data_IF_077725004300
#
_entry.id   IF_077725004300
#
_cell.length_a   1.000
_cell.length_b   1.000
_cell.length_c   1.000
_cell.angle_alpha   90.00
_cell.angle_beta   90.00
_cell.angle_gamma   90.00
#
_symmetry.space_group_name_H-M   'P 1'
#
loop_
_entity.id
_entity.type
_entity.pdbx_description
1 polymer ?
#
# COMPACT_ATOMS: atom_id res chain seq x y z
N UNK A 1 -42.65 19.55 1.47
CA UNK A 1 -42.60 18.35 0.19
C UNK A 1 -41.29 18.11 0.01
N UNK A 2 -40.65 16.62 0.45
CA UNK A 2 -39.82 16.32 0.42
C UNK A 2 -39.60 15.82 -0.80
N UNK A 3 -39.17 15.92 -1.75
CA UNK A 3 -39.02 15.56 -3.69
C UNK A 3 -37.89 14.37 -3.73
N UNK A 4 -38.45 13.39 -3.02
CA UNK A 4 -37.78 12.31 -3.10
C UNK A 4 -37.39 12.01 -4.56
N UNK A 5 -36.15 12.09 -5.48
CA UNK A 5 -35.78 12.11 -6.42
C UNK A 5 -34.46 10.83 -6.46
N UNK A 6 -35.58 9.70 -7.36
CA UNK A 6 -35.37 8.68 -7.64
C UNK A 6 -34.11 8.48 -8.70
N UNK A 7 -33.26 7.60 -7.53
CA UNK A 7 -31.78 7.04 -8.35
C UNK A 7 -32.14 7.23 -9.68
N UNK A 8 -31.26 7.64 -10.87
CA UNK A 8 -31.52 7.20 -12.28
C UNK A 8 -30.76 6.38 -12.19
N UNK A 9 -30.93 5.36 -12.51
CA UNK A 9 -30.35 4.09 -12.87
C UNK A 9 -29.34 4.43 -13.95
N UNK A 10 -27.80 4.42 -13.83
CA UNK A 10 -27.14 4.70 -15.24
C UNK A 10 -27.22 3.62 -16.55
N UNK A 11 -26.97 3.26 -17.59
CA UNK A 11 -26.79 3.00 -18.58
C UNK A 11 -25.64 1.79 -18.40
N UNK A 12 -25.89 0.79 -18.55
CA UNK A 12 -24.95 -0.31 -18.38
C UNK A 12 -23.66 0.01 -18.93
N UNK A 13 -23.42 0.71 -20.24
CA UNK A 13 -22.33 0.93 -20.50
C UNK A 13 -21.63 2.05 -19.42
N UNK A 14 -22.35 3.27 -19.25
CA UNK A 14 -21.73 4.10 -17.89
C UNK A 14 -21.03 3.05 -17.04
N UNK A 15 -21.46 2.41 -16.51
CA UNK A 15 -21.01 1.04 -15.42
C UNK A 15 -19.74 0.58 -15.64
N UNK A 16 -19.78 0.30 -16.88
CA UNK A 16 -18.41 -0.17 -17.20
C UNK A 16 -17.05 0.62 -17.13
N UNK A 17 -17.54 1.87 -17.90
CA UNK A 17 -16.45 2.93 -17.90
C UNK A 17 -16.28 3.25 -16.51
N UNK A 18 -17.22 3.23 -15.35
CA UNK A 18 -16.96 3.65 -14.02
C UNK A 18 -16.03 2.05 -13.41
N UNK A 19 -16.37 1.14 -13.64
CA UNK A 19 -15.67 -0.01 -12.75
C UNK A 19 -14.23 0.46 -13.40
N UNK A 20 -13.71 0.44 -14.86
CA UNK A 20 -12.49 0.70 -15.29
C UNK A 20 -11.74 1.22 -14.63
N UNK A 21 -12.30 2.57 -14.74
CA UNK A 21 -11.65 3.69 -14.13
C UNK A 21 -11.52 3.62 -12.56
N UNK A 22 -11.99 3.04 -12.20
CA UNK A 22 -12.14 2.65 -10.17
C UNK A 22 -10.54 1.83 -10.59
N UNK A 23 -10.83 0.65 -11.07
CA UNK A 23 -10.03 -0.43 -10.89
C UNK A 23 -8.25 0.55 -11.45
N UNK A 24 -8.20 1.55 -12.55
CA UNK A 24 -6.87 2.06 -12.57
C UNK A 24 -6.81 3.39 -12.14
N UNK A 25 -7.89 3.58 -10.86
CA UNK A 25 -7.45 4.80 -9.45
C UNK A 25 -7.11 4.07 -8.67
N UNK A 26 -7.44 2.62 -8.69
CA UNK A 26 -6.52 1.69 -6.77
C UNK A 26 -4.86 1.29 -8.08
N UNK A 27 -5.28 1.18 -8.91
CA UNK A 27 -3.88 0.50 -9.57
C UNK A 27 -2.86 1.92 -9.27
N UNK A 28 -3.05 3.23 -9.80
CA UNK A 28 -2.65 4.28 -9.49
C UNK A 28 -2.02 4.72 -8.39
N UNK A 29 -3.15 4.28 -7.55
CA UNK A 29 -2.73 5.02 -5.86
C UNK A 29 -1.91 3.80 -5.36
N UNK A 30 -1.87 2.43 -5.56
CA UNK A 30 -1.00 1.47 -5.70
C UNK A 30 0.66 1.68 -6.05
N UNK A 31 0.79 2.02 -6.89
CA UNK A 31 1.65 1.92 -8.08
C UNK A 31 2.89 3.03 -7.17
N UNK A 32 1.99 4.62 -7.25
CA UNK A 32 2.60 5.85 -6.84
C UNK A 32 3.14 5.25 -4.90
N UNK A 33 2.86 5.27 -4.52
CA UNK A 33 3.07 4.33 -3.13
C UNK A 33 4.13 3.50 -3.21
N UNK A 34 4.00 2.78 -4.07
CA UNK A 34 5.13 1.59 -4.69
C UNK A 34 6.29 2.63 -4.56
N UNK A 35 6.45 3.40 -5.49
CA UNK A 35 7.32 4.44 -6.03
C UNK A 35 7.70 4.87 -4.67
N UNK A 36 6.85 5.71 -4.36
CA UNK A 36 7.60 6.27 -2.96
C UNK A 36 8.25 5.26 -1.97
N UNK A 37 7.59 4.17 -1.69
CA UNK A 37 8.25 3.03 -0.63
C UNK A 37 9.60 2.97 -1.32
N UNK A 38 9.50 2.65 -2.57
CA UNK A 38 11.11 1.85 -2.62
C UNK A 38 12.16 2.86 -3.12
N UNK A 39 11.52 4.11 -3.63
CA UNK A 39 12.71 5.56 -3.43
C UNK A 39 13.30 5.68 -2.04
N UNK A 40 12.17 5.29 -0.87
CA UNK A 40 12.41 5.36 0.33
C UNK A 40 13.69 4.64 1.24
N UNK A 41 13.32 3.13 0.31
CA UNK A 41 14.18 1.95 0.72
C UNK A 41 15.52 2.04 -0.16
N UNK A 42 15.53 2.84 -1.54
CA UNK A 42 16.89 3.04 -1.77
C UNK A 42 17.53 3.87 -1.08
N UNK A 43 17.28 4.92 -0.71
CA UNK A 43 17.91 6.10 0.39
C UNK A 43 18.83 5.07 1.19
N UNK A 44 17.61 4.39 2.11
CA UNK A 44 18.00 3.69 3.34
C UNK A 44 18.74 2.54 2.91
N UNK A 45 18.86 1.87 1.67
CA UNK A 45 20.10 0.96 1.17
C UNK A 45 21.15 2.11 1.34
N UNK A 46 21.32 3.45 0.92
CA UNK A 46 22.76 4.15 0.79
C UNK A 46 23.33 4.51 2.40
N UNK A 47 22.26 4.84 3.10
CA UNK A 47 23.28 4.73 4.84
C UNK A 47 22.88 3.13 5.62
N UNK A 48 22.12 2.13 4.97
CA UNK A 48 23.00 0.57 5.36
C UNK A 48 24.64 0.57 4.81
N UNK A 49 24.67 0.54 3.73
CA UNK A 49 25.36 0.27 2.93
C UNK A 49 26.88 1.47 3.50
N UNK A 50 26.85 2.32 3.98
CA UNK A 50 27.37 3.13 4.59
C UNK A 50 28.42 2.75 6.03
N UNK A 51 27.33 2.27 6.62
CA UNK A 51 27.24 1.94 8.22
C UNK A 51 27.70 0.41 8.21
N UNK A 52 27.33 -0.19 7.27
CA UNK A 52 28.16 -1.57 7.13
C UNK A 52 29.24 -2.17 6.27
N UNK A 53 29.07 -1.09 5.24
CA UNK A 53 30.37 -1.94 4.57
C UNK A 53 31.43 -0.69 3.90
N UNK A 54 31.08 0.45 5.12
CA UNK A 54 31.52 2.06 4.98
C UNK A 54 31.96 2.15 3.27
N UNK A 55 30.76 2.03 2.78
CA UNK A 55 30.79 2.44 1.23
C UNK A 55 29.34 3.24 0.66
N UNK A 56 30.14 4.63 0.04
CA UNK A 56 28.94 5.46 -0.53
C UNK A 56 28.87 5.03 -1.55
N UNK A 57 27.49 4.86 -2.63
CA UNK A 57 27.47 3.91 -4.01
C UNK A 57 25.67 4.80 -3.43
N UNK A 58 25.62 5.09 -4.77
CA UNK A 58 23.74 5.14 -5.64
C UNK A 58 23.74 3.94 -6.42
N UNK A 59 23.26 2.96 -5.84
CA UNK A 59 22.91 1.87 -7.49
C UNK A 59 21.19 2.13 -8.20
N UNK A 60 21.76 3.10 -9.34
CA UNK A 60 20.48 3.19 -10.22
C UNK A 60 20.17 2.20 -10.85
N UNK A 61 20.88 0.74 -10.49
CA UNK A 61 20.26 -0.53 -11.41
C UNK A 61 19.45 -1.37 -10.35
N UNK A 62 19.42 -1.11 -8.75
CA UNK A 62 18.75 -1.77 -8.19
C UNK A 62 17.71 -1.15 -7.52
N UNK A 63 17.64 0.27 -6.75
CA UNK A 63 16.65 0.87 -6.23
C UNK A 63 16.21 2.56 -6.90
N UNK A 64 15.46 2.81 -6.96
CA UNK A 64 15.14 4.46 -7.10
C UNK A 64 15.83 5.04 -6.13
N UNK A 65 16.56 6.12 -6.60
CA UNK A 65 17.41 7.01 -6.21
C UNK A 65 16.15 8.47 -4.96
N UNK A 66 16.71 8.83 -3.94
CA UNK A 66 16.29 10.00 -3.24
C UNK A 66 15.50 10.48 -3.87
N UNK A 67 15.77 11.49 -5.31
CA UNK A 67 14.97 12.14 -5.90
C UNK A 67 13.72 11.69 -6.37
N UNK A 68 13.34 10.48 -6.32
CA UNK A 68 12.15 9.67 -7.08
C UNK A 68 10.98 9.33 -5.99
N UNK A 69 11.70 10.59 -4.59
CA UNK A 69 10.38 10.11 -3.29
C UNK A 69 9.51 11.36 -4.14
N UNK A 70 10.18 12.98 -4.79
CA UNK A 70 9.57 14.05 -4.88
C UNK A 70 8.89 13.22 -6.22
N UNK A 71 9.05 12.72 -7.12
CA UNK A 71 7.91 12.22 -8.23
C UNK A 71 6.94 11.24 -7.81
N UNK A 72 7.29 10.38 -7.11
CA UNK A 72 6.50 9.28 -6.20
C UNK A 72 5.39 10.48 -5.85
N UNK A 73 5.57 11.71 -4.44
CA UNK A 73 4.90 12.02 -3.78
C UNK A 73 3.62 12.94 -4.80
N UNK A 74 4.35 13.20 -5.94
CA UNK A 74 3.51 13.82 -7.05
C UNK A 74 2.57 12.90 -7.17
N UNK A 75 3.42 11.90 -8.30
CA UNK A 75 2.37 10.95 -8.72
C UNK A 75 1.35 10.16 -7.65
N UNK A 76 1.03 10.55 -6.10
CA UNK A 76 0.84 9.95 -5.09
C UNK A 76 -0.27 11.22 -5.40
N UNK A 77 -0.20 12.33 -5.06
CA UNK A 77 -0.83 13.37 -5.39
C UNK A 77 -1.80 13.28 -6.59
N UNK A 78 -1.38 13.31 -7.81
CA UNK A 78 -2.39 13.33 -8.70
C UNK A 78 -3.35 11.82 -9.07
N UNK A 79 -2.29 10.68 -7.80
CA UNK A 79 -3.34 9.49 -8.48
C UNK A 79 -4.71 9.73 -7.12
N UNK A 80 -4.05 10.34 -5.99
CA UNK A 80 -5.55 10.47 -4.99
C UNK A 80 -6.52 11.34 -5.29
N UNK A 81 -6.19 12.60 -6.37
CA UNK A 81 -6.84 13.44 -6.87
C UNK A 81 -7.98 13.10 -7.78
N UNK A 82 -7.22 11.48 -8.75
CA UNK A 82 -8.17 10.63 -10.14
C UNK A 82 -9.00 9.78 -8.89
N UNK A 83 -8.24 9.22 -8.35
CA UNK A 83 -9.12 8.39 -7.54
C UNK A 83 -10.20 8.89 -6.40
N UNK A 84 -10.13 10.25 -6.01
CA UNK A 84 -11.32 11.09 -5.34
C UNK A 84 -12.58 11.21 -6.60
N UNK A 85 -11.98 11.68 -7.51
CA UNK A 85 -12.76 11.76 -8.97
C UNK A 85 -13.08 10.54 -8.93
N UNK A 86 -12.58 9.45 -9.49
CA UNK A 86 -13.35 8.55 -10.20
C UNK A 86 -14.59 7.69 -8.83
N UNK A 87 -13.87 7.46 -7.61
CA UNK A 87 -14.81 7.05 -6.48
C UNK A 87 -16.22 8.18 -7.07
N UNK A 88 -16.16 9.15 -6.48
CA UNK A 88 -17.09 9.61 -6.52
C UNK A 88 -17.84 9.78 -7.94
N UNK A 89 -17.68 9.74 -8.94
CA UNK A 89 -18.31 9.42 -10.23
C UNK A 89 -18.86 8.21 -10.31
N UNK A 90 -18.14 7.08 -9.47
CA UNK A 90 -19.02 5.46 -9.35
C UNK A 90 -20.48 5.77 -8.30
N UNK A 91 -19.45 6.80 -7.45
CA UNK A 91 -20.94 6.41 -5.93
C UNK A 91 -21.65 7.49 -6.50
N UNK A 92 -22.26 8.14 -7.69
CA UNK A 92 -23.05 8.86 -7.35
C UNK A 92 -22.98 10.53 -6.58
N UNK A 93 -21.92 10.78 -6.78
CA UNK A 93 -21.38 12.21 -5.93
C UNK A 93 -21.03 12.06 -4.21
N UNK A 94 -20.85 10.47 -3.90
CA UNK A 94 -20.30 10.34 -2.35
C UNK A 94 -19.39 8.99 -3.07
N UNK A 95 -18.39 9.47 -2.10
CA UNK A 95 -16.81 8.10 -2.07
C UNK A 95 -16.85 7.26 -1.85
N UNK A 96 -17.52 6.38 -3.11
CA UNK A 96 -17.59 4.70 -3.13
C UNK A 96 -16.42 4.07 -1.99
N UNK A 97 -15.52 4.22 -2.13
CA UNK A 97 -14.66 4.05 -1.56
C UNK A 97 -13.22 4.55 -0.86
N UNK A 98 -12.40 4.13 -0.23
CA UNK A 98 -11.59 5.01 0.84
C UNK A 98 -10.20 4.69 0.17
N UNK A 99 -9.23 5.47 -0.39
CA UNK A 99 -7.76 5.08 -0.73
C UNK A 99 -6.62 4.05 0.27
N UNK A 100 -7.37 4.06 1.40
CA UNK A 100 -6.24 3.86 2.53
C UNK A 100 -5.40 2.60 2.46
N UNK A 101 -6.18 1.79 2.12
CA UNK A 101 -6.07 0.05 1.92
C UNK A 101 -4.72 -0.36 1.17
N UNK A 102 -5.56 0.57 -0.26
CA UNK A 102 -5.00 0.65 -1.39
C UNK A 102 -3.21 1.44 -1.52
N UNK A 103 -3.16 2.34 -0.53
CA UNK A 103 -2.40 3.36 -0.43
C UNK A 103 -1.08 2.75 0.25
N UNK A 104 -1.47 1.68 1.58
CA UNK A 104 -0.81 0.61 2.45
C UNK A 104 -0.44 -0.43 1.78
N UNK A 105 -1.26 -1.18 0.95
CA UNK A 105 -0.57 -2.42 0.15
C UNK A 105 -0.01 -1.74 -0.72
N UNK A 106 0.54 -1.00 -1.37
CA UNK A 106 1.19 -0.61 -2.09
C UNK A 106 2.87 0.30 -1.04
N UNK A 107 2.51 0.91 -0.39
CA UNK A 107 3.87 0.82 0.54
C UNK A 107 4.27 -0.20 0.84
N UNK A 108 3.77 -1.18 1.40
CA UNK A 108 3.96 -2.35 2.33
C UNK A 108 4.97 -3.35 0.64
N UNK A 109 4.16 -3.36 -0.72
CA UNK A 109 4.80 -4.00 -1.59
C UNK A 109 6.29 -3.21 -2.25
N UNK A 110 6.25 -1.79 -2.01
CA UNK A 110 7.47 -0.97 -2.29
C UNK A 110 8.48 -1.15 -1.12
N UNK A 111 8.24 -1.54 0.05
CA UNK A 111 8.84 -1.96 0.87
C UNK A 111 9.28 -3.66 1.16
N UNK A 112 8.61 -3.70 0.87
CA UNK A 112 8.53 -5.62 0.52
C UNK A 112 10.53 -5.68 -0.74
N UNK A 113 9.58 -5.56 -1.91
CA UNK A 113 10.68 -5.18 -3.05
C UNK A 113 12.23 -4.31 -2.74
N UNK A 114 11.61 -2.90 -2.35
CA UNK A 114 12.96 -2.88 -1.28
C UNK A 114 13.73 -3.12 -0.38
N UNK A 115 13.52 -3.54 0.45
CA UNK A 115 14.20 -4.58 1.59
C UNK A 115 14.97 -6.37 0.71
N UNK A 116 14.21 -6.79 -0.51
CA UNK A 116 14.41 -7.93 -1.44
C UNK A 116 15.91 -7.39 -2.24
N UNK A 117 15.87 -5.99 -2.94
CA UNK A 117 16.70 -5.66 -3.42
C UNK A 117 17.99 -4.58 -2.66
N UNK A 118 17.45 -4.48 -0.98
CA UNK A 118 18.90 -4.09 -0.46
C UNK A 118 20.27 -4.93 -0.74
N UNK A 119 21.27 -4.05 -0.66
CA UNK A 119 22.53 -4.36 -0.77
C UNK A 119 22.76 -5.59 0.42
N UNK A 120 23.35 -6.56 0.22
CA UNK A 120 24.06 -7.45 1.38
C UNK A 120 25.15 -6.84 1.96
N UNK A 121 25.59 -7.42 3.24
CA UNK A 121 26.50 -6.90 4.10
C UNK A 121 27.63 -7.89 3.16
N UNK A 122 28.98 -7.58 2.61
CA UNK A 122 30.04 -7.84 2.46
C UNK A 122 30.69 -8.89 3.33
N UNK A 123 30.68 -8.79 4.46
CA UNK A 123 31.33 -9.57 5.74
C UNK A 123 30.07 -8.88 6.74
N UNK A 124 29.25 -9.94 7.37
CA UNK A 124 28.81 -10.07 8.27
C UNK A 124 29.28 -9.92 9.51
N UNK A 125 29.32 -8.42 10.41
CA UNK A 125 29.79 -8.31 11.67
C UNK A 125 30.74 -7.63 11.40
N UNK A 126 31.56 -7.00 10.62
CA UNK A 126 32.63 -6.40 10.10
C UNK A 126 32.02 -5.54 8.71
N UNK A 127 32.73 -3.90 9.42
CA UNK A 127 32.86 -3.23 7.94
C UNK A 127 34.30 -3.40 7.57
N UNK A 128 34.06 -3.56 5.94
CA UNK A 128 35.35 -3.79 4.98
C UNK A 128 35.10 -2.65 4.27
N UNK A 129 35.90 -1.90 4.19
CA UNK A 129 36.46 -0.56 3.32
C UNK A 129 36.93 -1.03 1.83
N UNK A 130 36.72 -0.37 0.68
CA UNK A 130 37.47 -0.17 0.11
C UNK A 130 38.67 0.12 -0.34
N UNK A 131 39.18 0.50 0.82
CA UNK A 131 40.83 0.83 1.22
C UNK A 131 41.46 0.02 1.65
N UNK A 132 41.99 -1.21 1.64
CA UNK A 132 42.94 -2.08 1.45
C UNK A 132 43.33 -2.26 3.58
N UNK A 133 42.77 -3.41 3.90
CA UNK A 133 43.56 -4.05 5.12
C UNK A 133 42.48 -3.65 6.92
N UNK A 134 42.26 -2.68 7.06
CA UNK A 134 41.06 -2.18 8.52
C UNK A 134 39.92 -2.61 8.24
N UNK A 135 39.65 -3.76 9.00
CA UNK A 135 38.22 -3.94 9.42
C UNK A 135 37.89 -3.71 10.89
N UNK A 136 36.88 -3.19 11.27
CA UNK A 136 36.23 -2.34 12.62
C UNK A 136 35.24 -3.40 12.51
N UNK A 137 34.79 -4.00 13.67
CA UNK A 137 33.49 -4.93 14.21
C UNK A 137 32.31 -3.65 14.38
N UNK A 138 31.08 -3.92 13.99
CA UNK A 138 29.92 -3.49 13.33
C UNK A 138 29.93 -3.12 15.06
N UNK A 139 29.47 -1.82 15.35
CA UNK A 139 28.48 -1.22 16.30
C UNK A 139 27.16 -1.47 16.60
N UNK A 140 26.26 -1.23 17.19
CA UNK A 140 24.90 -1.43 17.19
C UNK A 140 24.32 -1.16 16.11
N UNK A 141 24.64 0.03 15.78
CA UNK A 141 23.72 0.84 14.24
C UNK A 141 24.19 -0.41 13.19
N UNK A 142 25.20 -1.21 12.55
CA UNK A 142 25.75 -2.26 12.12
C UNK A 142 24.50 -3.17 11.79
N UNK A 143 24.62 -3.81 12.97
CA UNK A 143 23.49 -4.93 13.35
C UNK A 143 22.14 -4.82 13.31
N UNK A 144 21.66 -3.42 13.71
CA UNK A 144 20.24 -2.67 13.38
C UNK A 144 20.19 -2.29 11.69
N UNK A 145 21.18 -1.74 11.39
CA UNK A 145 21.08 -2.02 9.98
C UNK A 145 21.18 -3.22 8.92
N UNK A 146 21.76 -4.67 9.62
CA UNK A 146 21.67 -5.59 9.06
C UNK A 146 19.96 -6.29 9.38
N UNK A 147 20.08 -6.42 10.74
CA UNK A 147 18.07 -6.64 10.99
C UNK A 147 17.38 -5.84 10.26
N UNK A 148 17.30 -4.91 10.00
CA UNK A 148 16.25 -3.69 9.15
C UNK A 148 15.76 -4.36 8.27
N UNK A 149 16.40 -5.50 7.17
CA UNK A 149 15.94 -5.97 5.92
C UNK A 149 14.69 -6.75 6.23
N UNK A 150 14.66 -7.57 7.86
CA UNK A 150 13.70 -7.89 7.60
C UNK A 150 12.27 -7.41 8.89
N UNK A 151 13.01 -7.04 9.53
CA UNK A 151 11.99 -6.00 10.73
C UNK A 151 11.23 -5.11 10.19
N UNK A 152 11.81 -3.93 8.90
CA UNK A 152 10.91 -3.27 8.06
C UNK A 152 10.02 -3.70 7.57
N UNK A 153 10.31 -4.96 6.77
CA UNK A 153 9.05 -5.23 6.55
C UNK A 153 7.98 -5.71 7.08
N UNK A 154 8.22 -6.31 8.24
CA UNK A 154 7.70 -6.81 9.09
C UNK A 154 6.82 -5.91 9.85
N UNK A 155 7.27 -4.78 9.84
CA UNK A 155 5.92 -3.92 10.79
C UNK A 155 5.26 -3.24 9.62
N UNK A 156 6.36 -2.98 8.25
CA UNK A 156 5.04 -1.97 7.81
C UNK A 156 3.66 -3.39 7.46
N UNK A 157 3.92 -4.91 7.20
CA UNK A 157 3.36 -5.81 7.31
C UNK A 157 2.41 -5.85 7.82
N UNK A 158 2.81 -6.38 9.13
CA UNK A 158 1.44 -6.23 10.25
C UNK A 158 1.18 -4.77 10.52
N UNK A 159 1.43 -3.50 10.00
CA UNK A 159 0.38 -2.21 10.07
C UNK A 159 -0.73 -2.79 9.09
N UNK A 160 -0.23 -3.24 7.77
CA UNK A 160 -0.85 -3.60 6.65
C UNK A 160 -2.12 -4.58 7.33
N UNK A 161 -1.68 -5.69 7.24
CA UNK A 161 -2.67 -6.45 7.87
C UNK A 161 -3.45 -5.99 8.91
N UNK A 162 -2.98 -4.86 10.21
CA UNK A 162 -3.90 -4.40 11.30
C UNK A 162 -4.95 -3.31 10.25
N UNK A 163 -4.73 -2.89 9.46
CA UNK A 163 -5.55 -1.90 8.71
C UNK A 163 -6.49 -2.42 7.85
N UNK A 164 -5.99 -3.82 7.28
CA UNK A 164 -7.03 -4.73 6.65
C UNK A 164 -7.98 -5.36 7.55
N UNK A 165 -7.82 -5.85 8.59
CA UNK A 165 -8.52 -6.21 9.54
C UNK A 165 -8.91 -5.63 10.30
N UNK A 166 -8.82 -3.87 10.51
CA UNK A 166 -9.80 -3.17 11.62
C UNK A 166 -10.71 -2.29 10.89
N UNK A 167 -10.12 -1.48 9.72
CA UNK A 167 -10.75 -0.11 8.70
C UNK A 167 -11.74 -0.69 8.56
N UNK A 168 -12.52 -0.08 8.95
CA UNK A 168 -14.32 -0.08 8.52
C UNK A 168 -14.06 0.13 7.02
N UNK A 169 -13.14 0.67 6.23
CA UNK A 169 -13.00 0.73 5.15
C UNK A 169 -12.30 -0.58 4.41
N UNK A 170 -11.95 -1.65 4.94
CA UNK A 170 -11.31 -3.07 4.60
C UNK A 170 -12.36 -3.83 3.52
N UNK A 171 -11.84 -4.36 2.72
CA UNK A 171 -12.50 -5.32 1.89
C UNK A 171 -13.20 -6.37 2.35
N UNK A 172 -12.73 -6.77 3.87
CA UNK A 172 -12.67 -7.94 4.50
C UNK A 172 -14.05 -7.57 5.13
N UNK A 173 -14.33 -6.30 6.23
CA UNK A 173 -15.43 -5.55 6.88
C UNK A 173 -16.01 -5.59 6.24
N UNK A 174 -16.42 -5.47 4.60
CA UNK A 174 -17.18 -4.51 3.90
C UNK A 174 -18.09 -6.50 3.15
N UNK A 175 -16.96 -6.98 2.72
CA UNK A 175 -17.77 -9.02 2.62
C UNK A 175 -18.14 -9.31 3.66
N UNK A 176 -17.82 -9.31 4.37
CA UNK A 176 -18.31 -10.00 6.27
C UNK A 176 -19.77 -9.26 6.77
N UNK A 177 -19.60 -7.91 6.47
CA UNK A 177 -21.16 -7.08 6.39
C UNK A 177 -22.05 -7.68 5.42
N UNK A 178 -21.44 -7.78 4.84
CA UNK A 178 -22.52 -8.20 3.37
C UNK A 178 -22.85 -9.54 3.28
N UNK A 179 -21.99 -10.37 3.90
CA UNK A 179 -22.19 -11.43 3.67
C UNK A 179 -23.43 -11.99 5.18
N UNK A 180 -23.30 -11.50 6.18
CA UNK A 180 -24.12 -11.31 7.49
C UNK A 180 -25.50 -10.88 7.56
N UNK A 181 -25.34 -9.89 6.27
CA UNK A 181 -26.50 -8.59 6.04
C UNK A 181 -27.70 -9.54 5.00
N UNK A 182 -27.10 -10.56 3.96
CA UNK A 182 -27.64 -11.54 3.37
C UNK A 182 -28.33 -12.91 4.29
N UNK A 183 -27.84 -13.14 5.17
CA UNK A 183 -27.66 -14.27 6.22
C UNK A 183 -28.91 -13.79 6.82
N UNK A 184 -28.77 -12.55 7.70
CA UNK A 184 -29.85 -11.94 8.46
C UNK A 184 -31.47 -11.97 7.34
N UNK A 185 -31.04 -11.49 6.02
CA UNK A 185 -32.51 -11.10 5.23
C UNK A 185 -33.06 -12.31 4.69
N UNK A 186 -32.45 -13.72 4.78
CA UNK A 186 -32.86 -14.91 4.56
C UNK A 186 -33.55 -15.56 5.81
N UNK A 187 -32.80 -15.05 6.58
CA UNK A 187 -34.01 -15.23 8.20
C UNK A 187 -35.34 -14.40 8.47
N UNK A 188 -35.51 -13.58 7.76
CA UNK A 188 -36.30 -12.57 8.00
C UNK A 188 -37.45 -13.10 7.15
N UNK A 189 -36.93 -13.21 5.89
CA UNK A 189 -38.05 -13.99 4.43
C UNK A 189 -38.40 -15.55 5.50
N UNK A 190 -37.94 -16.39 5.83
CA UNK A 190 -38.25 -17.85 6.32
C UNK A 190 -39.29 -17.23 7.45
N UNK A 191 -39.51 -16.28 8.78
CA UNK A 191 -40.00 -16.18 9.49
C UNK A 191 -41.28 -15.78 9.10
N UNK A 192 -41.54 -15.06 7.55
CA UNK A 192 -42.49 -14.05 7.42
C UNK A 192 -43.33 -15.23 6.49
N UNK A 193 -42.31 -16.35 6.15
CA UNK A 193 -43.79 -17.36 5.13
C UNK A 193 -44.15 -18.35 5.90
N UNK A 194 -43.57 -18.25 7.63
CA UNK A 194 -44.31 -19.75 8.46
C UNK A 194 -45.00 -18.84 9.13
N UNK A 195 -45.32 -17.45 9.47
CA UNK A 195 -46.21 -16.64 9.90
C UNK A 195 -47.79 -16.36 9.25
N UNK A 196 -47.48 -16.98 7.75
CA UNK A 196 -48.91 -16.21 7.04
C UNK A 196 -48.75 -18.10 6.55
N UNK A 197 -49.24 -18.97 7.29
CA UNK A 197 -49.75 -20.41 7.16
C UNK A 197 -50.16 -20.61 8.11
#
# INVERSE_FOLDING_TARGET
MSTATTPVRKPLGARVVDVVLALLAHVAVGASWVLVAASVMGSLDVARRMVMNSEFAWDTGRLPQPWMILVGLAAAFVSHVFFTWAMRRAGNGRRAWGARVVAWAGVFLGVALGAYLWTPALQVGAQVGPASGESTPWGILGWAAHHARLVVPALVGAWTALLVLVSRHSPLVVVSRWVWGWWRGRRSRRSSSLASA
#
